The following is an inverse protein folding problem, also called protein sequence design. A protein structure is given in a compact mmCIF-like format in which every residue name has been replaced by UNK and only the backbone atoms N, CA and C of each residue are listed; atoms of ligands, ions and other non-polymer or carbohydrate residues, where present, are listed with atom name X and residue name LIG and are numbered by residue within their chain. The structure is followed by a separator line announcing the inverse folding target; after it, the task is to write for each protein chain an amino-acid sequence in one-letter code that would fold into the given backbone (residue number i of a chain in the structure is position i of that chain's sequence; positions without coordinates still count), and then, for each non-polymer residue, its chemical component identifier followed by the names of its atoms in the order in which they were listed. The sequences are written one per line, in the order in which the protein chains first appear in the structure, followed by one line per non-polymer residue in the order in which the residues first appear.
data_IF_349593407433
#
_entry.id   IF_349593407433
#
_cell.length_a   1.000
_cell.length_b   1.000
_cell.length_c   1.000
_cell.angle_alpha   90.00
_cell.angle_beta   90.00
_cell.angle_gamma   90.00
#
_symmetry.space_group_name_H-M   'P 1'
#
loop_
_entity.id
_entity.type
_entity.pdbx_description
1 polymer ?
#
# COMPACT_ATOMS: atom_id res chain seq x y z
N UNK A 1 -9.31 27.01 -32.29
CA UNK A 1 -10.37 27.52 -33.19
C UNK A 1 -11.13 26.64 -34.03
N UNK A 2 -12.31 26.31 -33.72
CA UNK A 2 -13.60 26.01 -34.46
C UNK A 2 -13.95 27.05 -35.20
N UNK A 3 -14.96 26.67 -36.65
CA UNK A 3 -15.84 26.18 -36.75
C UNK A 3 -15.75 25.46 -38.20
N UNK A 4 -16.50 24.88 -38.80
CA UNK A 4 -18.05 24.60 -39.12
C UNK A 4 -19.11 23.41 -39.63
N UNK A 5 -19.77 23.39 -39.09
CA UNK A 5 -21.80 23.07 -39.99
C UNK A 5 -21.80 21.34 -40.39
N UNK A 6 -22.40 20.39 -39.76
CA UNK A 6 -23.41 19.54 -40.24
C UNK A 6 -24.66 20.64 -41.02
N UNK A 7 -25.62 19.98 -41.36
CA UNK A 7 -25.98 18.82 -41.79
C UNK A 7 -26.93 19.12 -43.11
N UNK A 8 -26.77 17.66 -43.88
CA UNK A 8 -28.10 17.93 -44.99
C UNK A 8 -27.98 16.29 -45.18
N UNK A 9 -29.25 15.51 -44.88
CA UNK A 9 -29.63 14.42 -45.56
C UNK A 9 -30.63 13.76 -44.06
N UNK A 10 -31.05 14.04 -43.74
CA UNK A 10 -32.24 13.45 -43.50
C UNK A 10 -33.79 13.53 -43.75
N UNK A 11 -33.35 12.97 -44.57
CA UNK A 11 -34.53 12.85 -45.44
C UNK A 11 -35.09 11.65 -46.50
N UNK A 12 -34.31 10.87 -46.16
CA UNK A 12 -34.59 9.27 -47.32
C UNK A 12 -35.02 8.32 -46.30
N UNK A 13 -34.67 7.91 -45.27
CA UNK A 13 -35.17 6.97 -44.78
C UNK A 13 -36.14 6.57 -43.35
N UNK A 14 -37.04 7.63 -43.68
CA UNK A 14 -38.68 8.10 -43.35
C UNK A 14 -39.25 6.87 -43.84
N UNK A 15 -39.76 5.89 -44.88
CA UNK A 15 -40.98 5.08 -45.41
C UNK A 15 -40.95 3.78 -45.94
N UNK A 16 -40.01 3.16 -44.54
CA UNK A 16 -39.84 1.76 -44.51
C UNK A 16 -39.91 1.12 -42.84
N UNK A 17 -41.33 1.28 -42.83
CA UNK A 17 -41.64 0.50 -41.89
C UNK A 17 -41.22 -1.14 -41.64
N UNK A 18 -40.89 -0.82 -40.32
CA UNK A 18 -40.94 -2.78 -39.90
C UNK A 18 -41.15 -2.54 -38.38
N UNK A 19 -41.70 -3.23 -37.14
CA UNK A 19 -41.65 -2.98 -35.71
C UNK A 19 -40.63 -3.65 -35.22
N UNK A 20 -40.03 -2.67 -34.62
CA UNK A 20 -38.54 -2.69 -33.80
C UNK A 20 -39.03 -2.60 -32.44
N UNK A 21 -39.32 -3.61 -31.49
CA UNK A 21 -39.35 -3.86 -29.96
C UNK A 21 -37.56 -3.48 -29.57
N UNK A 22 -37.12 -2.85 -29.59
CA UNK A 22 -35.55 -2.73 -29.59
C UNK A 22 -35.10 -1.43 -28.84
N UNK A 23 -35.81 -1.16 -28.75
CA UNK A 23 -35.10 0.25 -27.71
C UNK A 23 -35.52 0.15 -26.27
N UNK A 24 -36.87 -0.52 -25.64
CA UNK A 24 -37.02 -0.85 -24.38
C UNK A 24 -35.82 -1.74 -23.61
N UNK A 25 -35.59 -2.86 -24.28
CA UNK A 25 -34.74 -3.86 -24.14
C UNK A 25 -33.28 -3.04 -24.52
N UNK A 26 -32.62 -2.55 -24.86
CA UNK A 26 -31.55 -1.50 -25.04
C UNK A 26 -31.32 -0.79 -23.83
N UNK A 27 -32.31 0.35 -23.17
CA UNK A 27 -32.83 0.66 -22.33
C UNK A 27 -32.57 -0.15 -20.90
N UNK A 28 -32.93 -1.35 -21.02
CA UNK A 28 -33.41 -2.30 -19.37
C UNK A 28 -31.66 -2.90 -19.45
N UNK A 29 -31.31 -3.20 -20.71
CA UNK A 29 -29.59 -3.70 -20.59
C UNK A 29 -28.33 -2.13 -20.36
N UNK A 30 -28.82 -1.30 -20.62
CA UNK A 30 -27.89 -0.34 -20.16
C UNK A 30 -28.21 0.00 -18.73
N UNK A 31 -29.62 0.06 -18.37
CA UNK A 31 -29.79 0.36 -16.89
C UNK A 31 -29.19 -0.84 -15.79
N UNK A 32 -29.21 -2.00 -16.69
CA UNK A 32 -28.64 -3.42 -15.77
C UNK A 32 -27.20 -3.21 -15.65
N UNK A 33 -26.51 -3.21 -16.61
CA UNK A 33 -25.03 -2.57 -16.73
C UNK A 33 -24.75 -1.47 -15.41
N UNK A 34 -24.89 -0.32 -15.92
CA UNK A 34 -25.44 0.91 -15.18
C UNK A 34 -25.32 0.48 -13.32
N UNK A 35 -26.22 -0.26 -13.28
CA UNK A 35 -26.24 -0.88 -11.87
C UNK A 35 -25.27 -1.78 -11.47
N UNK A 36 -24.98 -2.86 -12.05
CA UNK A 36 -23.92 -4.01 -12.11
C UNK A 36 -22.48 -3.25 -11.84
N UNK A 37 -21.82 -2.06 -12.50
CA UNK A 37 -21.23 -1.28 -12.42
C UNK A 37 -20.85 -0.46 -10.84
N UNK A 38 -22.12 0.42 -10.71
CA UNK A 38 -22.25 0.88 -9.18
C UNK A 38 -22.21 0.09 -8.15
N UNK A 39 -23.21 -1.07 -7.78
CA UNK A 39 -22.62 -2.16 -7.40
C UNK A 39 -21.11 -3.14 -7.13
N UNK A 40 -20.13 -3.00 -8.36
CA UNK A 40 -18.44 -3.71 -8.15
C UNK A 40 -18.04 -2.37 -7.65
N UNK A 41 -17.89 -0.83 -7.85
CA UNK A 41 -17.52 0.39 -7.35
C UNK A 41 -17.84 0.07 -5.72
N UNK A 42 -18.97 -0.54 -5.64
CA UNK A 42 -19.50 -0.27 -4.00
C UNK A 42 -18.56 -1.34 -3.56
N UNK A 43 -18.66 -2.51 -3.75
CA UNK A 43 -17.85 -3.85 -3.28
C UNK A 43 -16.58 -3.31 -3.67
N UNK A 44 -15.83 -2.98 -4.38
CA UNK A 44 -14.64 -2.39 -4.60
C UNK A 44 -14.37 -1.28 -3.03
N UNK A 45 -15.53 -0.65 -3.08
CA UNK A 45 -14.88 0.30 -1.93
C UNK A 45 -15.12 -0.05 -0.78
N UNK A 46 -16.12 -1.34 -0.53
CA UNK A 46 -15.76 -1.97 0.56
C UNK A 46 -14.64 -2.94 0.99
N UNK A 47 -14.51 -3.66 -0.11
CA UNK A 47 -13.22 -4.35 -0.30
C UNK A 47 -12.10 -3.29 0.13
N UNK A 48 -11.83 -2.00 -0.86
CA UNK A 48 -10.53 -1.10 0.19
C UNK A 48 -10.88 -0.32 0.99
N UNK A 49 -12.46 -0.10 1.57
CA UNK A 49 -12.23 0.77 2.91
C UNK A 49 -11.72 -0.72 3.74
N UNK A 50 -11.80 -1.89 3.59
CA UNK A 50 -11.74 -2.79 4.90
C UNK A 50 -9.78 -3.15 4.66
N UNK A 51 -9.27 -2.89 3.55
CA UNK A 51 -7.97 -2.96 3.07
C UNK A 51 -7.39 -1.83 3.56
N UNK A 52 -8.03 -0.51 3.34
CA UNK A 52 -7.61 0.78 3.92
C UNK A 52 -7.75 0.76 5.64
N UNK A 53 -9.12 0.40 6.30
CA UNK A 53 -9.17 0.33 7.47
C UNK A 53 -8.07 -0.72 8.74
N UNK A 54 -7.61 -1.66 7.48
CA UNK A 54 -6.53 -2.45 7.86
C UNK A 54 -5.33 -1.49 7.99
N UNK A 55 -4.96 -0.77 6.84
CA UNK A 55 -3.59 -0.13 6.81
C UNK A 55 -3.48 0.57 7.87
N UNK A 56 -4.25 1.07 8.49
CA UNK A 56 -4.36 2.53 9.49
C UNK A 56 -4.19 1.88 11.03
N UNK A 57 -4.81 0.79 11.25
CA UNK A 57 -4.40 -0.07 12.11
C UNK A 57 -2.76 -0.43 12.18
N UNK A 58 -1.66 -0.30 12.71
CA UNK A 58 -0.70 -1.60 12.46
C UNK A 58 -1.10 -3.18 13.42
N UNK A 59 -0.72 -3.84 12.65
CA UNK A 59 -1.17 -5.36 13.18
C UNK A 59 -0.78 -5.04 14.82
N UNK A 60 -2.06 -6.06 15.45
CA UNK A 60 -1.71 -5.93 16.70
C UNK A 60 -0.04 -6.96 17.39
N UNK A 61 0.29 -7.60 16.60
CA UNK A 61 2.08 -8.33 16.81
C UNK A 61 2.46 -6.86 16.42
N UNK A 62 2.51 -6.24 15.45
CA UNK A 62 3.67 -5.36 15.55
C UNK A 62 3.15 -4.02 16.85
N UNK A 63 2.19 -3.52 17.24
CA UNK A 63 2.02 -2.62 18.17
C UNK A 63 2.46 -3.55 19.93
N UNK A 64 2.90 -4.93 19.62
CA UNK A 64 3.34 -5.32 21.17
C UNK A 64 4.34 -5.74 21.12
N UNK A 65 5.47 -5.53 19.56
CA UNK A 65 6.56 -5.73 19.68
C UNK A 65 7.40 -4.47 20.06
N UNK A 66 6.73 -3.21 19.53
CA UNK A 66 7.01 -2.24 19.63
C UNK A 66 6.89 -1.90 21.31
N UNK A 67 6.35 -2.19 22.06
CA UNK A 67 6.04 -1.81 23.49
C UNK A 67 7.20 -2.96 24.68
N UNK A 68 7.70 -4.07 23.68
CA UNK A 68 8.54 -5.01 23.64
C UNK A 68 9.79 -4.84 23.16
N UNK A 69 10.57 -4.26 22.95
CA UNK A 69 11.52 -3.71 22.09
C UNK A 69 12.69 -5.47 22.11
N UNK A 70 13.05 -5.94 20.64
CA UNK A 70 13.89 -7.16 21.45
C UNK A 70 15.19 -7.00 20.95
N UNK A 71 16.22 -6.97 21.43
CA UNK A 71 17.92 -6.47 21.18
C UNK A 71 18.01 -7.20 20.00
N UNK A 72 18.86 -6.35 19.18
CA UNK A 72 19.66 -6.88 18.23
C UNK A 72 20.58 -8.13 18.52
N UNK A 73 21.36 -8.82 17.58
CA UNK A 73 22.27 -10.02 17.97
C UNK A 73 24.05 -9.06 18.94
N UNK A 74 24.04 -8.06 18.27
CA UNK A 74 24.65 -7.04 18.86
C UNK A 74 24.50 -6.54 20.43
N UNK A 75 22.79 -6.68 21.01
CA UNK A 75 22.37 -6.00 22.31
C UNK A 75 22.11 -5.28 22.37
N UNK A 76 21.48 -3.92 21.16
CA UNK A 76 20.99 -3.15 20.93
C UNK A 76 19.76 -3.20 20.91
N UNK A 77 19.42 -1.88 21.72
CA UNK A 77 18.05 -1.53 21.64
C UNK A 77 17.32 0.02 21.41
N UNK A 78 16.38 -0.02 20.45
CA UNK A 78 16.18 0.97 19.90
C UNK A 78 15.85 2.27 21.64
N UNK A 79 16.04 3.25 21.58
CA UNK A 79 16.25 4.48 22.18
C UNK A 79 14.72 4.96 22.37
N UNK A 80 14.23 5.24 20.75
CA UNK A 80 12.88 5.27 19.96
C UNK A 80 12.31 4.22 19.48
N UNK A 81 11.05 3.81 19.39
CA UNK A 81 10.28 3.22 18.68
C UNK A 81 9.01 3.84 18.49
N UNK A 82 8.98 4.81 17.08
CA UNK A 82 7.63 5.39 16.80
C UNK A 82 7.05 4.81 15.39
N UNK A 83 5.87 4.67 15.49
CA UNK A 83 5.15 4.46 14.02
C UNK A 83 4.06 5.80 13.94
N UNK A 84 3.95 5.52 12.84
CA UNK A 84 3.57 6.98 12.21
C UNK A 84 2.19 6.61 11.94
N UNK A 85 0.89 7.44 11.70
CA UNK A 85 -0.17 7.28 11.09
C UNK A 85 0.17 6.87 9.57
N UNK A 86 0.36 5.56 8.61
CA UNK A 86 0.97 5.70 7.66
C UNK A 86 1.91 4.25 7.40
N UNK A 87 2.90 3.84 6.24
CA UNK A 87 3.42 2.49 6.35
C UNK A 87 4.38 2.82 6.73
N UNK A 88 5.24 3.92 8.09
CA UNK A 88 6.42 4.24 8.23
C UNK A 88 6.78 3.66 9.74
N UNK A 89 7.72 2.81 10.02
CA UNK A 89 8.04 2.48 11.42
C UNK A 89 9.42 3.04 11.52
N UNK A 90 9.77 3.96 12.28
CA UNK A 90 11.14 4.34 12.87
C UNK A 90 11.69 3.96 13.99
N UNK A 91 13.06 3.85 14.33
CA UNK A 91 13.94 3.24 15.13
C UNK A 91 14.69 4.29 14.79
N UNK A 92 15.21 4.98 16.45
CA UNK A 92 16.01 5.82 16.77
C UNK A 92 17.52 4.77 17.94
N UNK A 93 18.43 5.00 17.34
CA UNK A 93 19.57 4.30 18.36
C UNK A 93 20.55 5.13 18.62
N UNK A 94 20.85 5.07 20.01
CA UNK A 94 21.88 5.14 20.85
C UNK A 94 23.31 3.82 20.67
N UNK A 95 24.10 4.52 20.46
CA UNK A 95 25.38 3.77 19.71
C UNK A 95 26.33 3.40 21.28
N UNK A 96 27.07 2.44 21.47
CA UNK A 96 28.03 2.77 22.62
C UNK A 96 29.13 2.89 21.81
N UNK A 97 30.31 3.14 23.45
CA UNK A 97 31.77 3.94 22.81
C UNK A 97 31.99 2.54 22.09
N UNK A 98 33.04 3.05 20.79
CA UNK A 98 34.28 2.29 20.19
C UNK A 98 33.00 1.88 18.59
N UNK A 99 31.68 2.13 18.73
CA UNK A 99 30.61 1.86 17.70
C UNK A 99 30.39 3.25 16.51
N UNK A 100 30.47 2.75 15.44
CA UNK A 100 30.66 4.14 14.59
C UNK A 100 29.02 4.15 13.93
N UNK A 101 28.75 2.78 13.55
CA UNK A 101 26.91 2.47 12.54
C UNK A 101 26.61 1.49 12.80
N UNK A 102 25.86 1.29 12.76
CA UNK A 102 24.48 0.04 12.95
C UNK A 102 25.25 -0.69 12.32
N UNK A 103 25.21 -2.29 12.48
CA UNK A 103 25.63 -3.33 11.83
C UNK A 103 24.18 -3.84 10.95
N UNK A 104 24.36 -3.52 9.91
CA UNK A 104 23.63 -3.44 8.67
C UNK A 104 23.81 -4.23 7.25
N UNK A 105 24.70 -5.48 8.15
CA UNK A 105 24.92 -6.79 6.94
C UNK A 105 23.49 -6.71 5.84
N UNK A 106 22.42 -7.70 6.74
CA UNK A 106 21.44 -8.24 6.16
C UNK A 106 20.47 -6.81 6.84
N UNK A 107 19.89 -5.84 6.16
CA UNK A 107 18.96 -4.90 6.77
C UNK A 107 17.46 -5.79 6.79
N UNK A 108 17.18 -6.47 5.76
CA UNK A 108 16.12 -7.14 5.63
C UNK A 108 15.61 -8.24 6.66
N UNK A 109 16.77 -9.06 6.79
CA UNK A 109 16.52 -10.87 7.48
C UNK A 109 16.64 -9.64 9.35
N UNK A 110 17.35 -8.90 9.82
CA UNK A 110 16.82 -8.32 10.53
C UNK A 110 15.81 -7.70 11.40
N UNK A 111 14.99 -7.10 10.20
CA UNK A 111 13.85 -6.90 10.33
C UNK A 111 13.07 -7.14 9.79
N UNK A 112 12.85 -8.00 9.53
CA UNK A 112 12.00 -9.36 8.75
C UNK A 112 10.68 -8.91 9.30
N UNK A 113 10.66 -9.26 10.59
CA UNK A 113 8.79 -9.16 11.61
C UNK A 113 8.44 -7.73 10.99
N UNK A 114 9.04 -6.84 11.92
CA UNK A 114 8.88 -5.25 11.31
C UNK A 114 8.31 -4.78 9.58
N UNK A 115 9.10 -4.99 9.24
CA UNK A 115 9.15 -4.88 7.25
C UNK A 115 8.39 -6.36 6.78
N UNK A 116 7.61 -7.08 7.40
CA UNK A 116 6.67 -7.88 6.93
C UNK A 116 5.12 -7.54 7.53
N UNK A 117 5.36 -6.74 8.52
CA UNK A 117 4.00 -6.04 9.41
C UNK A 117 3.60 -5.18 8.89
N UNK A 118 4.36 -4.06 8.34
CA UNK A 118 4.23 -2.60 7.67
C UNK A 118 3.20 -3.02 6.43
N UNK A 119 3.20 -3.95 5.93
CA UNK A 119 2.65 -4.42 4.57
C UNK A 119 3.49 -4.05 3.32
N UNK A 120 2.89 -3.74 2.36
CA UNK A 120 3.88 -4.09 0.84
C UNK A 120 4.23 -2.34 0.73
N UNK A 121 3.57 -1.15 1.28
CA UNK A 121 4.05 -0.17 1.21
C UNK A 121 4.94 0.78 2.34
N UNK A 122 4.96 -0.30 3.19
CA UNK A 122 6.02 -0.32 4.16
C UNK A 122 7.46 0.05 4.46
N UNK A 123 8.29 1.27 5.14
CA UNK A 123 9.03 1.94 5.20
C UNK A 123 9.82 1.59 6.92
N UNK A 124 10.80 1.32 6.51
CA UNK A 124 11.61 1.21 8.00
C UNK A 124 12.40 2.17 8.07
N UNK A 125 12.49 3.27 8.90
CA UNK A 125 13.62 4.26 9.17
C UNK A 125 14.49 4.12 10.53
N UNK A 126 15.92 3.86 10.16
CA UNK A 126 16.80 3.68 10.81
C UNK A 126 17.62 5.00 11.25
N UNK A 127 17.70 5.45 12.57
CA UNK A 127 18.59 6.03 12.78
C UNK A 127 19.50 6.23 14.18
N UNK A 128 20.67 6.52 13.95
CA UNK A 128 21.69 6.21 14.76
C UNK A 128 22.64 7.66 15.05
N UNK A 129 22.94 7.37 16.63
CA UNK A 129 24.04 8.71 17.36
C UNK A 129 24.53 7.96 18.36
N UNK A 130 25.96 8.06 17.58
CA UNK A 130 26.86 7.35 19.31
C UNK A 130 28.10 8.46 18.88
N UNK A 131 29.18 8.68 19.45
CA UNK A 131 30.59 9.38 19.86
C UNK A 131 31.20 9.25 18.05
N UNK A 132 31.29 8.25 17.92
CA UNK A 132 31.83 7.65 16.50
C UNK A 132 31.27 8.30 15.29
N UNK A 133 30.26 8.22 15.48
CA UNK A 133 29.25 9.25 14.22
C UNK A 133 28.08 9.06 13.98
N UNK A 134 27.29 9.54 13.26
CA UNK A 134 25.42 9.18 13.59
C UNK A 134 25.45 8.84 12.11
N UNK A 135 24.24 8.28 11.90
CA UNK A 135 23.66 8.17 10.23
C UNK A 135 22.23 7.58 10.31
N UNK A 136 22.02 7.17 9.31
CA UNK A 136 20.44 6.90 8.73
C UNK A 136 20.22 5.93 7.70
N UNK A 137 18.98 4.96 7.63
CA UNK A 137 18.84 4.01 6.35
C UNK A 137 17.41 3.75 6.42
N UNK A 138 17.07 4.42 5.55
CA UNK A 138 15.65 3.98 5.20
C UNK A 138 15.69 2.40 3.76
N UNK A 139 14.49 1.50 4.72
CA UNK A 139 14.20 0.22 4.10
C UNK A 139 12.95 0.21 3.63
N UNK A 140 12.74 -0.26 2.08
CA UNK A 140 11.64 -0.10 2.19
C UNK A 140 11.04 -1.69 1.69
N UNK A 141 10.07 -2.21 2.47
CA UNK A 141 9.48 -3.67 2.45
C UNK A 141 9.99 -3.93 1.11
N UNK A 142 9.71 -3.39 0.18
CA UNK A 142 9.76 -4.21 -1.26
C UNK A 142 10.84 -4.21 -2.40
N UNK A 143 11.50 -3.98 -1.29
CA UNK A 143 13.40 -3.63 -1.67
C UNK A 143 13.52 -5.20 -1.06
N UNK A 144 12.77 -5.80 -0.30
CA UNK A 144 13.43 -7.12 0.44
C UNK A 144 12.34 -8.28 0.02
N UNK A 145 13.45 -9.53 -0.83
CA UNK A 145 12.67 -10.72 -1.63
C UNK A 145 12.27 -10.78 -0.26
N UNK A 146 11.41 -11.17 0.27
CA UNK A 146 10.75 -11.89 1.53
C UNK A 146 10.15 -13.42 1.06
N UNK A 147 10.93 -14.51 1.93
CA UNK A 147 10.47 -15.78 0.97
C UNK A 147 8.75 -15.95 1.54
N UNK A 148 7.98 -16.40 0.75
CA UNK A 148 6.20 -16.90 0.85
C UNK A 148 6.29 -18.28 2.02
N UNK A 149 7.04 -18.95 1.69
CA UNK A 149 7.22 -20.31 2.60
C UNK A 149 7.82 -20.21 4.09
N UNK A 150 7.79 -19.32 4.45
CA UNK A 150 8.14 -19.12 5.85
C UNK A 150 9.32 -17.70 6.21
N UNK A 151 10.17 -17.54 7.06
CA UNK A 151 11.08 -16.60 7.31
C UNK A 151 12.43 -16.74 6.70
N UNK A 152 12.85 -15.69 6.59
CA UNK A 152 13.88 -15.67 5.03
C UNK A 152 13.77 -14.88 4.12
N UNK A 153 14.72 -14.79 3.56
CA UNK A 153 14.32 -14.40 1.60
C UNK A 153 14.39 -15.44 0.78
N UNK A 154 14.20 -15.23 -0.51
CA UNK A 154 13.85 -16.06 -1.47
C UNK A 154 15.01 -16.36 -1.99
#
# INVERSE_FOLDING_TARGET
MHPTRAPLLLLTLLLGGCATPGHQQLGAALSGLEGELQRLEEELAAMNGLHYQKAIDAPLSLRRRLSAPVPTAEGLLPSRSTLTDGPLLRYDYRLPVGMASLPLAEPCLRYEFELRHLGRLGQLALHWQGAAGSGEQLIQQRDCPFSAKGPGLQ
#
